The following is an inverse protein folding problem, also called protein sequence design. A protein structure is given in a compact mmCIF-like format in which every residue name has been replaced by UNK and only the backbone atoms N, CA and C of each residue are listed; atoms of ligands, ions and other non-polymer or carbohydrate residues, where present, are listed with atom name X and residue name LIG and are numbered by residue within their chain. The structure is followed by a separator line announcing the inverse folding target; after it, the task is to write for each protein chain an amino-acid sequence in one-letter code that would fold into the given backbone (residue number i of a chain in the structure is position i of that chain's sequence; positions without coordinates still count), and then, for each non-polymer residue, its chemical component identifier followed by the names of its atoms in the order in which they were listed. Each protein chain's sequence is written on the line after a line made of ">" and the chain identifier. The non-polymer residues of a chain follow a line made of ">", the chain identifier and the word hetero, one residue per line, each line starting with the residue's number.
data_IF_148532735855
#
_entry.id   IF_148532735855
#
_cell.length_a   1.000
_cell.length_b   1.000
_cell.length_c   1.000
_cell.angle_alpha   90.00
_cell.angle_beta   90.00
_cell.angle_gamma   90.00
#
_symmetry.space_group_name_H-M   'P 1'
#
loop_
_entity.id
_entity.type
_entity.pdbx_description
1 polymer ?
#
# COMPACT_ATOMS: atom_id res chain seq x y z
N UNK A 1 15.38 2.53 0.95
CA UNK A 1 14.48 2.64 -0.46
C UNK A 1 13.25 1.84 -0.20
N UNK A 2 12.22 2.73 0.55
CA UNK A 2 10.74 2.08 0.69
C UNK A 2 10.04 1.01 -0.31
N UNK A 3 9.40 -0.33 0.05
CA UNK A 3 8.81 -1.09 -1.04
C UNK A 3 8.14 -0.29 -2.07
N UNK A 4 7.00 0.63 -1.62
CA UNK A 4 6.42 1.95 -2.63
C UNK A 4 7.86 2.63 -3.63
N UNK A 5 8.82 2.46 -2.79
CA UNK A 5 9.92 3.49 -3.89
C UNK A 5 10.52 2.36 -4.58
N UNK A 6 10.73 1.37 -4.00
CA UNK A 6 11.33 0.05 -4.65
C UNK A 6 10.29 -0.77 -5.90
N UNK A 7 9.10 -0.56 -5.56
CA UNK A 7 7.91 -0.79 -6.32
C UNK A 7 7.43 0.03 -7.87
N UNK A 8 8.24 1.40 -7.22
CA UNK A 8 7.69 2.68 -8.42
C UNK A 8 9.11 2.65 -9.42
N UNK A 9 10.39 1.92 -8.74
CA UNK A 9 11.05 1.51 -9.70
C UNK A 9 11.24 0.36 -10.66
N UNK A 10 10.69 -0.57 -10.37
CA UNK A 10 11.00 -2.37 -10.82
C UNK A 10 9.70 -2.74 -11.24
N UNK A 11 8.15 -1.75 -11.66
CA UNK A 11 7.40 -1.92 -12.92
C UNK A 11 5.65 -1.55 -12.34
N UNK A 12 5.34 -0.35 -13.32
CA UNK A 12 4.06 -0.19 -12.66
C UNK A 12 3.10 -1.29 -12.50
N UNK A 13 3.11 -2.22 -13.55
CA UNK A 13 2.12 -2.76 -13.44
C UNK A 13 1.82 -4.09 -12.44
N UNK A 14 2.85 -4.27 -11.77
CA UNK A 14 3.41 -4.79 -10.86
C UNK A 14 2.53 -4.27 -9.45
N UNK A 15 2.92 -3.03 -9.23
CA UNK A 15 2.20 -2.29 -8.24
C UNK A 15 0.59 -2.35 -8.24
N UNK A 16 0.28 -1.93 -9.95
CA UNK A 16 -1.74 -1.97 -10.10
C UNK A 16 -1.91 -3.65 -9.52
N UNK A 17 -1.40 -4.33 -10.22
CA UNK A 17 -1.74 -5.60 -9.36
C UNK A 17 -1.65 -5.93 -7.84
N UNK A 18 -0.68 -5.27 -7.59
CA UNK A 18 -0.67 -5.66 -5.81
C UNK A 18 -1.46 -4.73 -5.08
N UNK A 19 -2.26 -3.48 -5.94
CA UNK A 19 -2.74 -2.99 -5.11
C UNK A 19 -4.18 -2.89 -5.33
N UNK A 20 -4.83 -3.63 -6.51
CA UNK A 20 -5.83 -4.27 -7.13
C UNK A 20 -6.34 -4.98 -5.96
N UNK A 21 -4.83 -6.37 -5.45
CA UNK A 21 -5.71 -7.39 -4.66
C UNK A 21 -6.10 -6.58 -3.48
N UNK A 22 -5.79 -5.34 -3.03
CA UNK A 22 -6.01 -4.93 -1.61
C UNK A 22 -7.82 -4.49 -1.70
N UNK A 23 -8.41 -4.93 -1.54
CA UNK A 23 -10.26 -4.73 -1.43
C UNK A 23 -10.19 -3.46 -0.31
N UNK A 24 -9.17 -2.77 0.61
CA UNK A 24 -9.53 -1.20 1.27
C UNK A 24 -9.00 -0.63 0.41
N UNK A 25 -8.07 -0.71 -0.25
CA UNK A 25 -7.29 0.69 -1.43
C UNK A 25 -8.91 0.56 -2.41
N UNK A 26 -9.51 1.44 -2.23
CA UNK A 26 -10.93 2.27 -3.11
C UNK A 26 -10.35 1.92 -3.97
N UNK A 27 -9.52 3.59 -4.54
CA UNK A 27 -8.84 3.58 -5.51
C UNK A 27 -7.53 3.74 -5.59
N UNK A 28 -6.47 3.77 -6.51
CA UNK A 28 -5.24 4.26 -6.56
C UNK A 28 -5.26 4.99 -7.79
N UNK A 29 -3.86 5.87 -7.89
CA UNK A 29 -3.57 6.84 -9.29
C UNK A 29 -2.16 6.67 -9.62
N UNK A 30 -1.34 6.12 -9.87
CA UNK A 30 -0.12 5.84 -10.07
C UNK A 30 0.66 7.13 -11.06
N UNK A 31 1.80 7.70 -10.74
CA UNK A 31 2.11 9.06 -11.55
C UNK A 31 2.81 8.68 -11.97
N UNK A 32 3.34 7.77 -13.09
CA UNK A 32 4.76 7.48 -13.36
C UNK A 32 6.07 8.37 -14.03
N UNK A 33 5.10 9.65 -14.25
CA UNK A 33 6.30 10.61 -14.45
C UNK A 33 6.59 11.50 -13.19
N UNK A 34 6.23 11.46 -12.66
CA UNK A 34 6.97 12.05 -10.73
C UNK A 34 7.29 10.93 -9.80
N UNK A 35 6.82 9.47 -10.47
CA UNK A 35 6.88 8.31 -9.38
C UNK A 35 5.82 8.18 -7.92
N UNK A 36 5.49 9.13 -8.13
CA UNK A 36 3.92 8.94 -6.94
C UNK A 36 3.16 8.46 -7.25
N UNK A 37 2.18 8.10 -5.72
CA UNK A 37 1.06 6.92 -5.98
C UNK A 37 -0.10 7.75 -4.87
N UNK A 38 -1.17 7.88 -5.19
CA UNK A 38 -2.08 8.14 -4.87
C UNK A 38 -2.97 7.26 -4.67
N UNK A 39 -3.42 6.55 -2.94
CA UNK A 39 -4.56 5.99 -2.58
C UNK A 39 -5.37 6.88 -1.73
N UNK A 40 -6.40 6.11 -2.24
CA UNK A 40 -7.97 6.27 -1.27
C UNK A 40 -8.03 4.75 -0.60
N UNK A 41 -8.39 4.55 0.76
CA UNK A 41 -8.25 4.01 1.43
C UNK A 41 -9.64 4.19 2.62
N UNK A 42 -9.95 3.07 2.92
CA UNK A 42 -11.07 2.89 4.33
C UNK A 42 -10.27 3.12 5.67
N UNK A 43 -10.39 3.99 5.88
CA UNK A 43 -9.41 4.73 7.50
C UNK A 43 -10.11 3.59 9.03
N UNK A 44 -11.14 3.01 8.82
CA UNK A 44 -11.40 2.02 9.48
C UNK A 44 -11.02 0.64 9.75
N UNK A 45 -10.62 0.56 8.35
CA UNK A 45 -9.76 -1.01 8.00
C UNK A 45 -8.44 -0.91 7.83
N UNK A 46 -7.89 0.70 7.41
CA UNK A 46 -6.24 0.87 7.18
C UNK A 46 -6.37 1.62 8.15
N UNK A 47 -5.61 1.73 9.40
CA UNK A 47 -5.20 2.31 10.01
C UNK A 47 -4.50 3.86 9.37
N UNK A 48 -4.17 5.08 9.39
CA UNK A 48 -3.59 6.08 8.65
C UNK A 48 -1.83 5.73 9.28
N UNK A 49 -2.18 5.31 10.32
CA UNK A 49 0.00 5.26 10.49
C UNK A 49 0.31 4.56 10.01
N UNK A 50 -0.50 3.11 9.20
CA UNK A 50 0.33 2.70 8.93
C UNK A 50 0.33 2.68 7.41
N UNK A 51 -0.60 3.59 6.72
CA UNK A 51 -0.26 4.33 5.35
C UNK A 51 0.87 5.42 5.24
N UNK A 52 0.96 6.02 6.56
CA UNK A 52 2.20 6.84 6.72
C UNK A 52 3.69 6.31 6.76
N UNK A 53 3.80 5.53 7.55
CA UNK A 53 4.86 4.42 7.58
C UNK A 53 5.38 3.59 6.21
N UNK A 54 4.20 3.14 5.70
CA UNK A 54 4.30 2.46 3.91
C UNK A 54 4.94 3.44 3.08
N UNK A 55 4.73 4.78 3.91
CA UNK A 55 5.05 5.99 2.47
C UNK A 55 6.65 6.44 3.25
N UNK A 56 7.15 5.84 4.49
CA UNK A 56 8.18 6.63 4.72
C UNK A 56 9.24 6.05 4.08
N UNK A 57 10.44 7.00 4.46
CA UNK A 57 11.68 6.81 3.97
C UNK A 57 12.59 5.13 4.17
N UNK A 58 12.30 4.79 5.09
CA UNK A 58 12.80 3.65 6.03
C UNK A 58 12.17 2.12 5.21
N UNK A 59 12.86 1.37 4.22
CA UNK A 59 12.76 0.22 4.17
C UNK A 59 12.10 -0.94 5.28
N UNK A 60 12.69 -0.97 6.17
CA UNK A 60 12.56 -1.73 7.52
C UNK A 60 10.55 -1.20 8.09
N UNK A 61 10.46 0.31 8.13
CA UNK A 61 9.16 0.86 8.03
C UNK A 61 7.97 0.89 7.28
N UNK A 62 8.34 0.97 6.38
CA UNK A 62 7.77 0.17 4.83
C UNK A 62 6.90 -0.95 4.78
N UNK A 63 8.35 -1.72 5.11
CA UNK A 63 8.02 -3.64 4.96
C UNK A 63 7.14 -4.03 6.41
N UNK A 64 7.75 -3.32 7.13
CA UNK A 64 6.33 -4.03 8.46
C UNK A 64 5.29 -3.24 8.33
N UNK A 65 5.01 -1.81 7.58
CA UNK A 65 3.78 -1.47 7.64
C UNK A 65 3.08 -2.16 6.09
N UNK A 66 3.88 -2.80 4.98
CA UNK A 66 2.80 -4.17 3.78
C UNK A 66 2.24 -5.18 5.23
N UNK A 67 3.45 -5.50 5.71
CA UNK A 67 3.00 -7.04 6.96
C UNK A 67 1.79 -6.49 7.36
N UNK A 68 1.78 -5.63 8.59
CA UNK A 68 0.20 -4.83 9.17
C UNK A 68 -0.92 -4.72 8.03
N UNK A 69 -0.64 -4.05 7.11
CA UNK A 69 -1.62 -4.10 6.03
C UNK A 69 -2.10 -4.79 6.02
N UNK A 70 -1.66 -5.87 5.38
CA UNK A 70 -1.94 -7.30 4.75
C UNK A 70 -3.04 -8.09 6.19
N UNK A 71 -2.11 -8.25 7.52
CA UNK A 71 -2.91 -8.66 8.42
C UNK A 71 -4.45 -7.51 8.64
N UNK A 72 -4.16 -6.58 8.66
CA UNK A 72 -5.43 -5.93 8.69
C UNK A 72 -6.66 -5.59 7.66
N UNK A 73 -6.28 -6.36 7.10
CA UNK A 73 -7.12 -7.06 5.29
C UNK A 73 -7.50 -8.52 5.71
N UNK A 74 -6.43 -9.56 6.39
CA UNK A 74 -7.09 -10.49 6.51
C UNK A 74 -8.11 -10.53 7.61
N UNK A 75 -7.77 -10.08 8.85
CA UNK A 75 -8.50 -9.65 9.95
C UNK A 75 -10.37 -9.39 9.74
N UNK A 76 -9.67 -7.96 8.49
CA UNK A 76 -11.20 -7.34 7.77
C UNK A 76 -11.78 -8.51 6.78
N UNK A 77 -11.05 -9.31 5.88
CA UNK A 77 -11.75 -10.36 5.22
C UNK A 77 -12.92 -11.90 5.48
N UNK A 78 -12.44 -12.02 7.05
CA UNK A 78 -13.25 -13.15 7.72
C UNK A 78 -14.37 -12.08 7.98
N UNK A 79 -15.31 -11.92 6.83
CA UNK A 79 -16.53 -11.73 6.99
C UNK A 79 -17.65 -12.36 5.88
N UNK A 80 -17.77 -13.38 5.72
CA UNK A 80 -18.52 -14.53 4.99
C UNK A 80 -18.47 -14.92 3.89
#
# INVERSE_FOLDING_TARGET
>A
MGIVAHLAKYKLQDIEHALAAIPAFKNYKLNSVTGSILIEYDPVIIQPQLVDRLFSGSDQQAEQACYAIAESLNLNGVNS
#
